data_IF_458203977946
#
_entry.id   IF_458203977946
#
_cell.length_a   1.000
_cell.length_b   1.000
_cell.length_c   1.000
_cell.angle_alpha   90.00
_cell.angle_beta   90.00
_cell.angle_gamma   90.00
#
_symmetry.space_group_name_H-M   'P 1'
#
loop_
_entity.id
_entity.type
_entity.pdbx_description
1 polymer ?
#
# COMPACT_ATOMS: atom_id res chain seq x y z
N UNK A 1 42.60 15.19 -4.43
CA UNK A 1 42.99 15.12 -5.84
C UNK A 1 42.64 14.36 -6.85
N UNK A 2 41.91 14.44 -7.76
CA UNK A 2 40.83 14.39 -9.05
C UNK A 2 41.39 12.78 -9.45
N UNK A 3 40.30 11.80 -9.36
CA UNK A 3 40.80 10.66 -10.23
C UNK A 3 39.38 10.03 -10.70
N UNK A 4 38.83 10.74 -12.02
CA UNK A 4 37.83 10.26 -13.01
C UNK A 4 37.94 8.37 -13.48
N UNK A 5 37.41 8.15 -13.19
CA UNK A 5 37.09 6.76 -14.13
C UNK A 5 35.65 6.89 -15.25
N UNK A 6 35.50 7.15 -16.18
CA UNK A 6 34.31 7.33 -16.73
C UNK A 6 34.45 5.36 -17.23
N UNK A 7 33.14 5.22 -16.89
CA UNK A 7 32.64 3.60 -17.23
C UNK A 7 31.47 3.65 -17.81
N UNK A 8 31.17 4.03 -19.16
CA UNK A 8 30.23 3.22 -19.95
C UNK A 8 29.85 1.83 -19.98
N UNK A 9 29.34 1.51 -18.65
CA UNK A 9 28.58 0.30 -19.26
C UNK A 9 27.05 0.44 -20.16
N UNK A 10 27.55 0.11 -21.33
CA UNK A 10 26.50 -0.58 -22.33
C UNK A 10 25.62 -1.55 -21.13
N UNK A 11 24.55 -0.94 -21.72
CA UNK A 11 23.31 -1.98 -21.11
C UNK A 11 22.81 -3.16 -21.87
N UNK A 12 23.76 -4.26 -21.59
CA UNK A 12 23.60 -5.07 -22.28
C UNK A 12 22.26 -5.96 -22.04
N UNK A 13 21.23 -6.16 -23.28
CA UNK A 13 19.91 -6.70 -23.43
C UNK A 13 19.78 -8.04 -22.43
N UNK A 14 19.59 -8.29 -21.30
CA UNK A 14 18.54 -9.34 -20.77
C UNK A 14 17.30 -9.18 -20.76
N UNK A 15 17.09 -10.42 -21.91
CA UNK A 15 15.94 -11.39 -21.35
C UNK A 15 14.78 -10.89 -21.68
N UNK A 16 14.33 -11.62 -22.74
CA UNK A 16 12.51 -11.68 -23.00
C UNK A 16 10.99 -11.48 -21.85
N UNK A 17 11.07 -10.25 -21.60
CA UNK A 17 9.58 -9.56 -21.46
C UNK A 17 8.85 -10.12 -22.44
N UNK A 18 8.48 -11.11 -22.45
CA UNK A 18 7.14 -11.67 -23.30
C UNK A 18 6.27 -10.72 -23.22
N UNK A 19 6.01 -9.95 -24.58
CA UNK A 19 5.32 -8.79 -24.43
C UNK A 19 3.80 -8.88 -24.31
N UNK A 20 3.12 -8.77 -23.18
CA UNK A 20 1.82 -8.62 -22.76
C UNK A 20 1.21 -7.89 -24.04
N UNK A 21 0.25 -8.41 -24.27
CA UNK A 21 -1.07 -8.08 -25.69
C UNK A 21 -0.94 -6.62 -25.30
N UNK A 22 -1.24 -5.79 -26.32
CA UNK A 22 -1.12 -4.42 -26.10
C UNK A 22 -3.17 -4.23 -25.72
N UNK A 23 -3.77 -5.08 -26.62
CA UNK A 23 -5.27 -4.89 -26.44
C UNK A 23 -5.71 -6.60 -25.39
N UNK A 24 -6.53 -6.49 -24.77
CA UNK A 24 -6.96 -7.91 -23.64
C UNK A 24 -8.21 -7.98 -24.29
N UNK A 25 -9.15 -8.31 -24.98
CA UNK A 25 -10.45 -8.58 -25.64
C UNK A 25 -11.59 -8.17 -24.05
N UNK A 26 -11.48 -9.11 -23.21
CA UNK A 26 -12.21 -9.80 -22.37
C UNK A 26 -12.12 -8.24 -21.36
N UNK A 27 -10.98 -7.27 -21.39
CA UNK A 27 -10.76 -6.25 -19.98
C UNK A 27 -11.22 -5.06 -20.66
N UNK A 28 -11.21 -4.87 -22.30
CA UNK A 28 -12.35 -4.02 -22.94
C UNK A 28 -13.54 -4.20 -22.99
N UNK A 29 -14.28 -5.26 -22.80
CA UNK A 29 -15.11 -5.60 -22.47
C UNK A 29 -15.94 -5.37 -21.16
N UNK A 30 -15.09 -5.33 -20.01
CA UNK A 30 -15.23 -5.04 -18.79
C UNK A 30 -15.37 -3.12 -18.84
N UNK A 31 -14.39 -2.61 -19.15
CA UNK A 31 -14.33 -1.11 -19.09
C UNK A 31 -15.26 -0.81 -20.38
N UNK A 32 -15.82 -1.15 -20.80
CA UNK A 32 -17.21 -0.61 -21.72
C UNK A 32 -18.03 -0.23 -20.87
N UNK A 33 -18.14 -1.36 -20.12
CA UNK A 33 -19.41 -1.92 -19.53
C UNK A 33 -19.32 -0.87 -18.09
N UNK A 34 -18.38 -0.71 -17.46
CA UNK A 34 -17.84 0.40 -16.60
C UNK A 34 -18.32 1.69 -17.14
N UNK A 35 -17.71 2.03 -18.23
CA UNK A 35 -18.04 3.27 -19.04
C UNK A 35 -19.65 3.67 -18.99
N UNK A 36 -20.65 2.47 -19.54
CA UNK A 36 -21.94 2.63 -19.62
C UNK A 36 -22.65 2.74 -18.22
N UNK A 37 -21.83 2.65 -17.13
CA UNK A 37 -22.45 2.74 -15.83
C UNK A 37 -23.07 1.28 -15.35
N UNK A 38 -22.40 0.43 -15.74
CA UNK A 38 -23.12 -1.45 -15.38
C UNK A 38 -22.44 -1.41 -14.16
N UNK A 39 -22.97 -2.17 -13.25
CA UNK A 39 -22.11 -2.37 -12.02
C UNK A 39 -21.68 -3.91 -12.50
N UNK A 40 -20.37 -3.88 -11.99
CA UNK A 40 -19.22 -5.47 -12.18
C UNK A 40 -19.64 -6.00 -11.20
N UNK A 41 -19.97 -7.33 -10.76
CA UNK A 41 -20.39 -8.01 -9.31
C UNK A 41 -18.87 -8.50 -9.47
N UNK A 42 -18.42 -9.08 -8.04
CA UNK A 42 -16.95 -9.67 -7.80
C UNK A 42 -17.22 -11.18 -8.66
N UNK A 43 -18.11 -11.59 -9.06
CA UNK A 43 -18.71 -12.85 -9.85
C UNK A 43 -18.15 -12.67 -10.93
N UNK A 44 -18.62 -11.86 -11.66
CA UNK A 44 -18.52 -11.53 -13.43
C UNK A 44 -17.00 -11.20 -13.44
N UNK A 45 -16.53 -10.31 -12.45
CA UNK A 45 -15.10 -10.09 -12.69
C UNK A 45 -14.08 -11.24 -11.99
N UNK A 46 -14.47 -12.37 -11.52
CA UNK A 46 -13.20 -13.19 -12.08
C UNK A 46 -13.85 -14.14 -12.71
N UNK A 47 -14.86 -14.20 -13.31
CA UNK A 47 -15.41 -15.18 -14.64
C UNK A 47 -14.76 -14.67 -15.97
N UNK A 48 -14.47 -13.01 -16.13
CA UNK A 48 -14.39 -12.58 -17.53
C UNK A 48 -12.85 -13.01 -17.56
N UNK A 49 -12.31 -14.02 -17.47
CA UNK A 49 -10.39 -14.44 -17.85
C UNK A 49 -9.85 -13.43 -18.58
N UNK A 50 -9.70 -12.42 -17.93
CA UNK A 50 -9.03 -11.32 -18.54
C UNK A 50 -7.74 -11.24 -17.74
N UNK A 51 -7.34 -12.11 -16.58
CA UNK A 51 -6.18 -11.45 -15.87
C UNK A 51 -4.58 -12.13 -16.46
N UNK A 52 -4.11 -11.50 -16.74
CA UNK A 52 -2.28 -12.23 -17.20
C UNK A 52 -1.54 -11.44 -16.60
N UNK A 53 -1.48 -12.27 -15.10
CA UNK A 53 -0.61 -12.17 -14.03
C UNK A 53 0.51 -12.72 -14.59
N UNK A 54 1.96 -12.30 -14.21
CA UNK A 54 3.45 -12.69 -14.25
C UNK A 54 3.60 -14.37 -14.37
N UNK A 55 4.21 -15.19 -14.86
CA UNK A 55 4.52 -16.76 -14.80
C UNK A 55 2.86 -17.42 -14.94
N UNK A 56 2.64 -18.13 -16.06
CA UNK A 56 1.24 -18.37 -15.82
C UNK A 56 1.15 -19.98 -15.31
N UNK A 57 2.28 -20.46 -14.62
CA UNK A 57 2.15 -21.69 -13.66
C UNK A 57 1.64 -21.39 -12.54
N UNK A 58 1.78 -20.10 -12.13
CA UNK A 58 1.13 -19.75 -10.45
C UNK A 58 -0.18 -18.95 -10.89
N UNK A 59 -0.95 -19.04 -11.73
CA UNK A 59 -2.05 -18.29 -12.14
C UNK A 59 -3.15 -17.99 -11.10
N UNK A 60 -3.13 -19.83 -10.76
CA UNK A 60 -4.50 -20.42 -9.97
C UNK A 60 -3.88 -19.72 -8.30
N UNK A 61 -2.94 -20.06 -7.80
CA UNK A 61 -2.55 -19.22 -6.36
C UNK A 61 -2.56 -17.97 -6.15
N UNK A 62 -1.89 -17.47 -7.44
CA UNK A 62 -2.71 -15.18 -7.42
C UNK A 62 -3.59 -15.29 -7.49
N UNK A 63 -4.39 -15.76 -8.28
CA UNK A 63 -6.08 -15.73 -8.04
C UNK A 63 -6.57 -15.57 -6.68
N UNK A 64 -6.18 -17.05 -6.20
CA UNK A 64 -6.97 -17.37 -5.29
C UNK A 64 -6.11 -16.23 -3.91
N UNK A 65 -5.34 -15.93 -3.84
CA UNK A 65 -4.73 -15.05 -2.96
C UNK A 65 -5.72 -13.85 -3.25
N UNK A 66 -5.74 -13.04 -4.07
CA UNK A 66 -6.71 -12.18 -4.81
C UNK A 66 -7.81 -12.09 -4.26
N UNK A 67 -8.73 -13.36 -4.34
CA UNK A 67 -10.06 -13.75 -4.35
C UNK A 67 -9.86 -13.71 -2.97
N UNK A 68 -9.26 -14.30 -1.90
CA UNK A 68 -9.56 -14.33 -0.28
C UNK A 68 -9.05 -12.96 -0.16
N UNK A 69 -8.47 -12.33 -0.55
CA UNK A 69 -7.96 -10.72 -0.04
C UNK A 69 -9.39 -9.88 -0.37
N UNK A 70 -10.04 -10.05 -1.46
CA UNK A 70 -11.10 -9.06 -1.54
C UNK A 70 -12.41 -9.77 -0.94
N UNK A 71 -12.67 -11.43 -0.32
CA UNK A 71 -13.21 -11.89 0.46
C UNK A 71 -13.19 -11.33 2.17
N UNK A 72 -11.85 -11.04 2.26
CA UNK A 72 -11.39 -10.23 3.34
C UNK A 72 -11.96 -9.32 3.76
N UNK A 73 -11.18 -8.22 2.61
CA UNK A 73 -11.93 -7.11 3.07
C UNK A 73 -13.40 -6.69 2.94
N UNK A 74 -14.23 -7.65 2.54
CA UNK A 74 -15.23 -7.73 2.28
C UNK A 74 -16.33 -8.18 3.49
N UNK A 75 -15.15 -9.03 4.43
CA UNK A 75 -15.96 -10.00 5.22
C UNK A 75 -16.54 -9.30 6.28
N UNK A 76 -17.00 -8.02 6.65
CA UNK A 76 -17.71 -7.39 7.43
C UNK A 76 -16.99 -7.65 8.74
N UNK A 77 -15.38 -7.56 8.78
CA UNK A 77 -14.67 -7.46 10.40
C UNK A 77 -13.82 -6.38 10.27
N UNK A 78 -13.35 -5.67 11.25
CA UNK A 78 -12.49 -4.53 11.38
C UNK A 78 -11.45 -4.93 10.24
N UNK A 79 -11.29 -3.76 9.60
CA UNK A 79 -9.45 -3.90 9.15
C UNK A 79 -8.41 -3.07 9.45
N UNK A 80 -7.92 -3.55 10.04
CA UNK A 80 -6.83 -3.38 11.07
C UNK A 80 -5.21 -2.91 10.34
N UNK A 81 -4.76 -1.73 9.46
CA UNK A 81 -3.65 -1.41 9.17
C UNK A 81 -2.50 -1.24 10.35
N UNK A 82 -1.60 -1.66 10.20
CA UNK A 82 0.02 -1.50 10.79
C UNK A 82 0.80 -0.67 10.23
N UNK A 83 1.80 -0.08 11.11
CA UNK A 83 3.08 0.44 10.38
C UNK A 83 3.79 0.71 11.36
N UNK A 84 5.50 0.43 11.42
CA UNK A 84 6.22 1.09 12.05
C UNK A 84 7.61 1.50 11.89
N UNK A 85 7.75 2.62 12.43
CA UNK A 85 9.37 2.92 12.05
C UNK A 85 10.60 2.48 12.98
N UNK A 86 11.60 2.57 12.42
CA UNK A 86 12.75 1.92 13.38
C UNK A 86 14.04 2.64 12.95
N UNK A 87 14.63 2.56 14.17
CA UNK A 87 16.18 3.73 14.14
C UNK A 87 16.87 3.53 12.88
N UNK A 88 17.36 3.83 12.15
CA UNK A 88 18.14 4.16 11.00
C UNK A 88 18.75 3.32 11.21
N UNK A 89 19.97 3.91 12.40
CA UNK A 89 21.36 3.62 12.50
C UNK A 89 21.05 2.03 13.42
N UNK A 90 20.16 2.09 14.27
CA UNK A 90 19.83 0.50 15.00
C UNK A 90 18.64 0.09 15.11
N UNK A 91 18.21 -0.81 13.99
CA UNK A 91 16.88 -1.08 13.72
C UNK A 91 16.22 -2.17 15.32
N UNK A 92 16.91 -2.46 15.84
CA UNK A 92 16.24 -2.73 17.42
C UNK A 92 15.65 -1.49 17.98
N UNK A 93 15.36 -0.61 17.88
CA UNK A 93 14.68 0.87 18.74
C UNK A 93 13.83 1.03 17.58
N UNK A 94 12.64 0.16 17.82
CA UNK A 94 11.35 1.16 17.24
C UNK A 94 10.91 2.46 17.78
N UNK A 95 11.06 3.92 16.83
CA UNK A 95 10.64 4.66 17.18
C UNK A 95 9.60 5.24 16.99
N UNK A 96 8.16 5.09 16.25
CA UNK A 96 6.90 5.01 15.82
C UNK A 96 6.08 3.77 15.24
N UNK A 97 5.18 4.21 15.71
CA UNK A 97 3.79 2.80 15.93
C UNK A 97 2.55 3.83 15.14
N UNK A 98 2.13 3.25 13.45
CA UNK A 98 0.90 3.91 13.43
C UNK A 98 -0.22 2.50 13.04
N UNK A 99 -0.96 3.34 13.45
CA UNK A 99 -2.39 1.91 13.10
C UNK A 99 -3.62 2.48 13.09
N UNK A 100 -4.02 2.38 11.56
CA UNK A 100 -5.35 2.95 10.94
C UNK A 100 -6.38 1.10 11.26
N UNK A 101 -7.64 2.13 11.14
CA UNK A 101 -8.88 1.28 11.89
C UNK A 101 -10.39 1.87 10.93
N UNK A 102 -10.68 0.53 10.09
CA UNK A 102 -11.90 0.78 9.35
C UNK A 102 -13.16 -0.02 9.96
N UNK A 103 -13.89 0.31 10.64
CA UNK A 103 -14.84 -0.70 11.46
C UNK A 103 -16.07 -0.40 10.65
N UNK A 104 -17.15 -1.51 10.56
CA UNK A 104 -17.94 -2.05 9.50
C UNK A 104 -19.19 -0.32 9.77
N UNK A 105 -19.41 0.14 10.39
CA UNK A 105 -20.13 1.15 10.79
C UNK A 105 -20.10 2.42 9.81
N UNK A 106 -18.58 2.50 9.54
CA UNK A 106 -17.70 3.43 9.14
C UNK A 106 -17.38 2.97 7.35
N UNK A 107 -17.97 2.22 6.81
CA UNK A 107 -17.73 1.29 5.17
C UNK A 107 -19.40 1.74 4.41
N UNK A 108 -20.33 1.74 5.26
CA UNK A 108 -21.64 1.91 4.71
C UNK A 108 -21.75 3.69 4.11
N UNK A 109 -20.52 4.16 4.94
CA UNK A 109 -20.23 5.89 4.79
C UNK A 109 -19.65 5.92 3.17
N UNK A 110 -19.98 6.60 2.07
CA UNK A 110 -19.75 7.17 1.23
C UNK A 110 -18.11 7.44 1.10
N UNK A 111 -17.99 8.12 2.22
CA UNK A 111 -16.35 8.10 2.40
C UNK A 111 -15.99 7.35 3.97
N UNK A 112 -15.21 6.46 3.52
CA UNK A 112 -14.57 5.55 4.65
C UNK A 112 -13.88 6.26 6.06
N UNK A 113 -14.66 6.25 6.97
CA UNK A 113 -14.09 6.96 8.58
C UNK A 113 -13.00 6.12 8.76
N UNK A 114 -11.81 6.57 8.17
CA UNK A 114 -10.96 5.62 8.72
C UNK A 114 -9.48 6.47 10.31
N UNK A 115 -9.68 5.81 11.03
CA UNK A 115 -9.52 6.06 12.38
C UNK A 115 -8.03 5.38 12.69
N UNK A 116 -7.34 6.90 12.68
CA UNK A 116 -5.59 6.29 12.97
C UNK A 116 -4.90 6.82 14.11
N UNK A 117 -3.93 6.34 14.78
CA UNK A 117 -3.67 6.98 15.66
C UNK A 117 -1.90 6.97 15.29
N UNK A 118 -1.03 7.47 15.70
CA UNK A 118 0.12 7.79 15.66
C UNK A 118 0.74 7.77 16.96
N UNK A 119 2.12 7.09 17.63
CA UNK A 119 2.46 6.47 18.53
C UNK A 119 3.67 6.79 18.82
N UNK A 120 4.38 7.74 19.43
CA UNK A 120 6.25 7.83 19.32
C UNK A 120 6.07 7.25 20.92
N UNK A 121 6.99 6.61 20.54
CA UNK A 121 8.23 5.93 21.85
C UNK A 121 8.58 6.80 22.36
N UNK A 122 8.67 6.91 23.64
CA UNK A 122 8.97 8.13 24.55
C UNK A 122 10.85 8.11 24.56
N UNK A 123 11.35 6.97 24.90
CA UNK A 123 12.54 6.05 25.38
C UNK A 123 13.46 6.66 24.11
N UNK A 124 12.66 6.60 23.02
CA UNK A 124 13.43 6.39 21.69
C UNK A 124 13.27 8.20 21.01
N UNK A 125 12.47 8.86 21.87
CA UNK A 125 12.36 10.43 21.49
C UNK A 125 13.88 11.02 20.46
N UNK A 126 14.52 10.78 21.49
CA UNK A 126 15.79 11.66 20.40
C UNK A 126 16.71 10.33 19.22
N UNK A 127 16.17 9.11 19.36
CA UNK A 127 16.62 8.76 17.80
C UNK A 127 15.73 9.03 16.65
N UNK A 128 16.12 9.79 15.95
CA UNK A 128 15.73 10.31 14.85
C UNK A 128 16.44 10.27 13.18
N UNK A 129 15.43 9.77 12.15
CA UNK A 129 15.99 9.53 10.86
C UNK A 129 15.95 10.30 9.77
N UNK A 130 17.29 10.67 9.36
CA UNK A 130 17.48 11.94 8.51
C UNK A 130 18.76 11.38 7.65
N UNK A 131 18.98 10.37 7.66
CA UNK A 131 20.22 9.75 6.78
C UNK A 131 19.68 9.03 5.23
N UNK A 132 18.62 8.45 5.66
CA UNK A 132 17.82 7.38 4.52
C UNK A 132 16.65 8.35 4.12
N UNK A 133 15.54 8.21 5.63
CA UNK A 133 14.35 8.57 5.15
C UNK A 133 14.22 10.05 5.96
N UNK A 134 13.45 11.14 5.39
CA UNK A 134 12.90 12.53 6.00
C UNK A 134 12.60 12.18 7.25
N UNK A 135 12.67 13.04 7.73
CA UNK A 135 12.27 13.09 9.49
C UNK A 135 11.12 13.61 9.80
N UNK A 136 10.24 12.64 9.58
CA UNK A 136 8.83 13.55 9.29
C UNK A 136 7.63 12.94 10.83
N UNK A 137 8.52 12.55 11.83
CA UNK A 137 8.22 11.90 13.19
C UNK A 137 6.93 12.56 13.49
N UNK A 138 6.92 14.24 13.54
CA UNK A 138 6.18 15.11 14.41
C UNK A 138 4.50 15.63 13.53
N UNK A 139 4.52 15.15 12.13
CA UNK A 139 3.98 15.79 10.96
C UNK A 139 3.09 14.19 10.70
N UNK A 140 2.16 14.54 11.75
CA UNK A 140 1.20 13.00 11.68
C UNK A 140 -0.21 13.70 11.28
N UNK A 141 -0.96 13.28 10.13
CA UNK A 141 -1.97 14.50 9.09
C UNK A 141 -3.33 14.15 9.75
N UNK A 142 -3.96 12.73 10.85
CA UNK A 142 -4.79 12.43 10.94
C UNK A 142 -5.17 12.74 12.54
N UNK A 143 -4.36 13.84 13.21
CA UNK A 143 -4.73 14.30 14.30
C UNK A 143 -3.21 14.81 14.77
N UNK A 144 -3.41 14.36 16.49
CA UNK A 144 -2.02 14.42 17.13
C UNK A 144 -1.35 12.70 17.50
N UNK A 145 -0.15 12.97 17.61
CA UNK A 145 0.70 12.07 18.14
C UNK A 145 1.09 11.83 19.31
N UNK A 146 0.94 10.50 20.15
CA UNK A 146 0.84 10.14 21.11
C UNK A 146 1.99 9.79 21.29
N UNK A 147 2.80 10.74 22.56
CA UNK A 147 3.87 9.73 23.26
C UNK A 147 3.75 9.10 24.45
N UNK A 148 4.25 8.18 24.48
CA UNK A 148 4.22 7.40 25.51
C UNK A 148 5.32 6.49 25.59
N UNK A 149 5.27 5.87 27.00
CA UNK A 149 7.04 4.60 27.23
C UNK A 149 6.41 3.52 26.59
N UNK A 150 7.69 2.56 26.14
CA UNK A 150 8.08 1.37 25.17
C UNK A 150 6.74 0.45 26.24
N UNK A 151 6.81 0.63 27.59
CA UNK A 151 5.54 -0.14 28.38
C UNK A 151 4.44 -0.25 28.35
N UNK A 152 4.26 1.52 28.17
CA UNK A 152 2.56 1.57 28.21
C UNK A 152 2.42 1.27 26.34
N UNK A 153 3.15 1.48 25.48
CA UNK A 153 3.34 1.22 23.99
C UNK A 153 3.08 -0.25 23.79
N UNK A 154 3.45 -1.61 24.80
CA UNK A 154 3.22 -2.65 24.48
C UNK A 154 1.72 -3.09 24.94
N UNK A 155 1.50 -2.33 26.18
CA UNK A 155 0.17 -2.76 26.99
C UNK A 155 -1.00 -2.67 26.47
N UNK A 156 -0.77 -1.10 25.46
CA UNK A 156 -1.86 -0.39 24.63
C UNK A 156 -1.50 -1.57 23.33
N UNK A 157 -0.68 -1.86 22.54
CA UNK A 157 -0.83 -2.64 21.74
C UNK A 157 -1.36 -4.48 22.26
N UNK A 158 -0.96 -4.95 23.20
CA UNK A 158 -1.99 -6.06 23.66
C UNK A 158 -3.21 -5.92 23.65
N UNK A 159 -3.63 -4.63 24.52
CA UNK A 159 -4.78 -4.71 24.32
C UNK A 159 -6.01 -4.85 23.17
N UNK A 160 -5.23 -3.55 22.33
CA UNK A 160 -5.64 -3.48 21.18
C UNK A 160 -5.54 -4.14 20.30
N UNK A 161 -4.78 -5.29 19.55
CA UNK A 161 -4.80 -6.81 19.43
C UNK A 161 -5.93 -7.47 20.07
N UNK A 162 -6.03 -7.69 21.47
CA UNK A 162 -7.07 -8.52 21.91
C UNK A 162 -8.53 -8.35 20.95
N UNK A 163 -8.57 -6.95 21.29
CA UNK A 163 -9.85 -6.22 21.28
C UNK A 163 -10.05 -6.31 19.54
N UNK A 164 -9.15 -5.92 18.85
CA UNK A 164 -10.00 -5.78 17.08
C UNK A 164 -9.23 -7.36 17.23
N UNK A 165 -8.48 -7.55 16.49
CA UNK A 165 -7.57 -8.86 15.79
C UNK A 165 -8.36 -9.84 16.46
N UNK A 166 -8.12 -10.22 17.91
CA UNK A 166 -8.84 -11.93 18.29
C UNK A 166 -10.38 -11.56 18.76
N UNK A 167 -10.72 -10.73 19.39
CA UNK A 167 -12.18 -10.74 19.75
C UNK A 167 -13.38 -10.34 18.65
N UNK A 168 -12.66 -9.42 17.55
CA UNK A 168 -13.66 -9.38 16.69
C UNK A 168 -12.94 -9.75 15.52
N UNK A 169 -12.44 -10.78 15.40
CA UNK A 169 -11.96 -11.45 14.14
C UNK A 169 -11.36 -10.77 13.11
N UNK A 170 -10.70 -9.37 13.20
CA UNK A 170 -9.98 -8.31 12.41
C UNK A 170 -9.27 -8.97 11.89
N UNK A 171 -9.32 -8.47 10.46
CA UNK A 171 -8.15 -8.75 9.28
C UNK A 171 -6.98 -7.67 9.28
N UNK A 172 -6.04 -8.40 9.31
CA UNK A 172 -4.44 -7.39 9.75
C UNK A 172 -3.98 -7.57 8.16
N UNK A 173 -3.81 -5.38 7.96
CA UNK A 173 -3.45 -5.35 6.78
C UNK A 173 -1.74 -4.87 6.70
N UNK A 174 -1.33 -5.00 5.95
CA UNK A 174 0.21 -4.22 5.93
C UNK A 174 0.75 -4.37 4.32
N UNK A 175 2.46 -3.44 4.32
CA UNK A 175 3.06 -3.41 3.26
C UNK A 175 4.36 -4.11 3.54
N UNK A 176 4.23 -5.28 3.28
CA UNK A 176 5.94 -6.07 3.92
C UNK A 176 5.20 -6.65 5.11
N UNK A 177 4.03 -7.37 5.45
CA UNK A 177 3.65 -8.00 7.00
C UNK A 177 5.13 -8.59 7.52
N UNK A 178 5.80 -9.43 6.31
CA UNK A 178 6.78 -10.36 7.35
C UNK A 178 7.77 -8.96 8.10
N UNK A 179 8.12 -8.03 7.52
CA UNK A 179 9.08 -6.95 8.00
C UNK A 179 7.95 -6.40 9.53
N UNK A 180 7.11 -6.55 9.71
CA UNK A 180 6.03 -5.30 10.48
C UNK A 180 6.20 -6.65 12.05
N UNK A 181 5.69 -7.73 11.70
CA UNK A 181 6.18 -9.36 12.26
C UNK A 181 6.90 -9.18 13.23
N UNK A 182 8.05 -8.69 12.56
CA UNK A 182 10.04 -8.88 13.14
C UNK A 182 9.97 -7.76 13.85
N UNK A 183 9.21 -6.42 13.61
CA UNK A 183 9.61 -5.18 14.44
C UNK A 183 8.67 -5.06 15.41
N UNK A 184 7.66 -5.95 15.36
CA UNK A 184 6.31 -5.86 16.39
C UNK A 184 7.45 -7.35 17.41
N UNK A 185 8.07 -7.97 16.98
CA UNK A 185 8.35 -9.19 18.12
C UNK A 185 9.30 -8.63 18.36
N UNK A 186 10.70 -7.74 18.14
CA UNK A 186 11.37 -7.07 18.91
C UNK A 186 11.06 -5.56 19.93
N UNK A 187 9.67 -5.38 19.64
CA UNK A 187 8.93 -4.55 20.81
C UNK A 187 8.50 -5.72 21.73
N UNK A 188 8.59 -7.03 21.97
CA UNK A 188 7.73 -7.99 22.67
C UNK A 188 6.48 -8.08 22.53
N UNK A 189 5.86 -7.75 21.19
CA UNK A 189 4.30 -7.89 20.62
C UNK A 189 4.04 -9.15 19.48
N UNK A 190 3.28 -9.42 19.78
CA UNK A 190 2.66 -10.68 18.33
C UNK A 190 2.21 -10.13 18.12
N UNK A 191 2.13 -10.60 16.53
CA UNK A 191 1.09 -10.30 15.43
C UNK A 191 0.42 -11.38 15.08
N UNK A 192 -0.06 -12.11 16.01
CA UNK A 192 -0.31 -13.31 15.19
C UNK A 192 -1.55 -13.23 14.29
N UNK A 193 -2.15 -13.00 13.40
CA UNK A 193 -3.36 -13.10 12.25
C UNK A 193 -3.62 -14.08 11.40
N UNK A 194 -4.23 -14.98 11.83
CA UNK A 194 -4.91 -15.98 10.28
C UNK A 194 -5.78 -15.25 9.05
N UNK A 195 -5.95 -14.02 9.25
CA UNK A 195 -6.69 -13.30 8.32
C UNK A 195 -5.51 -12.20 7.99
N UNK A 196 -4.90 -11.87 6.90
CA UNK A 196 -4.26 -11.01 6.75
C UNK A 196 -4.46 -10.74 5.31
N UNK A 197 -3.79 -9.20 5.12
CA UNK A 197 -3.61 -9.02 3.10
C UNK A 197 -2.63 -8.08 3.54
N UNK A 198 -1.08 -8.50 2.13
CA UNK A 198 -0.42 -7.47 2.27
C UNK A 198 -0.40 -6.81 0.69
N UNK A 199 -0.49 -5.27 0.83
CA UNK A 199 -0.35 -4.81 -0.31
C UNK A 199 1.07 -5.25 -1.14
N UNK A 200 1.72 -5.66 -0.62
CA UNK A 200 2.80 -5.57 -1.20
C UNK A 200 2.42 -6.82 -2.34
N UNK A 201 2.03 -7.76 -1.71
CA UNK A 201 2.09 -8.33 -2.38
C UNK A 201 0.92 -8.37 -3.74
N UNK A 202 -0.22 -7.59 -3.04
CA UNK A 202 -1.35 -7.70 -4.28
C UNK A 202 -0.64 -6.44 -5.35
N UNK A 203 0.21 -5.33 -4.99
CA UNK A 203 0.87 -5.23 -6.05
C UNK A 203 2.03 -6.33 -6.94
N UNK A 204 2.66 -6.69 -6.34
CA UNK A 204 3.48 -7.73 -6.82
C UNK A 204 2.26 -8.54 -8.40
N UNK A 205 1.56 -8.56 -7.72
CA UNK A 205 0.10 -9.21 -9.28
C UNK A 205 0.14 -8.59 -10.10
N UNK A 206 0.24 -6.94 -9.86
CA UNK A 206 0.31 -6.43 -10.98
C UNK A 206 1.15 -6.12 -11.75
N UNK A 207 2.34 -5.78 -10.98
CA UNK A 207 3.59 -4.79 -10.95
C UNK A 207 5.07 -5.71 -11.00
N UNK A 208 6.28 -5.46 -11.96
CA UNK A 208 7.35 -5.95 -11.68
C UNK A 208 8.51 -5.48 -10.70
N UNK A 209 8.32 -4.10 -10.62
CA UNK A 209 8.64 -3.16 -9.68
C UNK A 209 7.85 -1.69 -9.03
N UNK A 210 8.60 -1.30 -8.44
CA UNK A 210 7.29 0.26 -7.74
C UNK A 210 6.67 -0.44 -6.76
N UNK A 211 6.80 -1.48 -5.54
CA UNK A 211 6.27 -1.72 -4.80
C UNK A 211 6.74 -0.85 -3.85
N UNK A 212 7.57 0.30 -3.51
CA UNK A 212 7.27 1.24 -2.61
C UNK A 212 5.97 1.80 -2.01
N UNK A 213 5.25 2.20 -0.85
CA UNK A 213 4.52 2.78 -0.77
C UNK A 213 4.36 3.81 -1.72
N UNK A 214 4.95 4.92 -1.06
CA UNK A 214 4.75 6.35 -2.45
C UNK A 214 4.47 5.65 -4.15
N UNK A 215 5.14 4.82 -4.47
CA UNK A 215 5.07 4.38 -6.17
C UNK A 215 4.07 4.01 -6.42
N UNK A 216 3.18 2.87 -5.33
CA UNK A 216 1.87 2.54 -5.33
C UNK A 216 0.56 3.48 -5.16
N UNK A 217 0.62 4.30 -4.37
CA UNK A 217 0.15 5.77 -4.03
C UNK A 217 0.34 6.64 -5.36
N UNK A 218 0.87 7.04 -6.04
CA UNK A 218 1.21 7.66 -7.58
C UNK A 218 0.69 6.74 -8.01
N UNK A 219 0.56 5.18 -8.22
CA UNK A 219 0.09 4.53 -9.57
C UNK A 219 -1.31 4.53 -9.68
N UNK A 220 -1.88 4.71 -8.26
CA UNK A 220 -3.55 4.43 -8.00
C UNK A 220 -3.93 5.80 -7.85
N UNK A 221 -3.22 7.11 -8.22
CA UNK A 221 -3.61 8.69 -8.45
C UNK A 221 -3.84 9.22 -6.73
N UNK A 222 -3.34 8.41 -5.70
CA UNK A 222 -3.66 8.44 -4.39
C UNK A 222 -2.56 10.33 -3.68
N UNK A 223 -3.34 11.17 -3.41
CA UNK A 223 -2.52 12.27 -3.17
C UNK A 223 -2.07 11.97 -1.53
N UNK A 224 -0.66 12.01 -1.32
CA UNK A 224 0.34 11.60 -0.21
C UNK A 224 0.71 12.99 0.45
N UNK A 225 1.48 12.59 1.69
CA UNK A 225 2.26 13.89 2.15
C UNK A 225 2.88 13.32 3.67
N UNK A 226 4.03 13.54 3.54
CA UNK A 226 4.94 12.92 5.10
C UNK A 226 4.51 11.70 5.34
N UNK A 227 4.90 10.82 3.87
CA UNK A 227 5.51 9.57 4.10
C UNK A 227 7.05 9.26 5.47
N UNK A 228 7.18 7.99 5.75
CA UNK A 228 8.12 7.92 6.82
C UNK A 228 7.05 8.28 8.58
N UNK A 229 6.08 8.55 8.18
CA UNK A 229 5.41 9.02 9.80
C UNK A 229 4.49 7.37 10.31
N UNK A 230 4.80 6.69 10.56
CA UNK A 230 3.89 5.92 11.02
C UNK A 230 2.34 5.73 10.67
N UNK A 231 1.83 6.75 11.30
CA UNK A 231 0.50 6.73 11.30
C UNK A 231 0.18 7.29 10.31
N UNK A 232 0.83 8.05 9.20
CA UNK A 232 0.50 8.24 8.13
C UNK A 232 0.23 7.27 7.12
N UNK A 233 1.89 6.44 6.87
CA UNK A 233 1.72 5.04 6.29
C UNK A 233 0.94 4.26 6.29
N UNK A 234 0.57 4.02 7.90
CA UNK A 234 -0.98 3.08 7.90
C UNK A 234 -2.07 3.36 7.41
N UNK A 235 -2.11 4.38 7.89
CA UNK A 235 -3.43 5.43 6.56
C UNK A 235 -3.62 5.08 5.61
N UNK A 236 -2.27 5.69 4.73
CA UNK A 236 -1.96 5.36 3.20
C UNK A 236 -1.90 4.00 2.70
N UNK A 237 -1.46 2.65 3.54
CA UNK A 237 -1.34 1.50 3.36
C UNK A 237 -2.90 1.07 3.30
N UNK A 238 -3.67 1.37 4.61
CA UNK A 238 -5.20 1.18 4.30
C UNK A 238 -6.06 2.06 2.94
N UNK A 239 -5.97 3.03 2.30
CA UNK A 239 -5.79 3.53 1.02
C UNK A 239 -5.83 2.64 -0.12
N UNK A 240 -4.30 1.84 0.34
CA UNK A 240 -3.76 1.34 -0.81
C UNK A 240 -4.87 -0.29 -0.98
N UNK A 241 -4.86 -0.83 -0.17
CA UNK A 241 -5.80 -2.17 0.24
C UNK A 241 -7.13 -1.80 -0.13
N UNK A 242 -7.88 -0.79 -0.11
CA UNK A 242 -9.19 -0.19 -0.63
C UNK A 242 -9.40 -0.26 -2.07
N UNK A 243 -8.34 0.08 -2.46
CA UNK A 243 -7.96 0.67 -4.21
C UNK A 243 -7.39 -0.94 -5.07
N UNK A 244 -6.23 -1.36 -4.57
CA UNK A 244 -6.09 -2.78 -4.47
C UNK A 244 -7.22 -3.94 -4.57
N UNK A 245 -8.23 -3.80 -4.25
CA UNK A 245 -8.53 -4.46 -3.77
C UNK A 245 -10.21 -4.45 -4.65
N UNK A 246 -10.26 -3.20 -4.85
CA UNK A 246 -11.54 -2.96 -5.91
C UNK A 246 -11.71 -3.00 -6.95
N UNK A 247 -12.64 -4.15 -7.92
CA UNK A 247 -12.20 -5.12 -9.23
C UNK A 247 -12.67 -3.48 -10.16
N UNK A 248 -13.42 -2.66 -9.84
CA UNK A 248 -13.52 -1.45 -10.73
C UNK A 248 -12.18 -0.70 -10.71
N UNK A 249 -11.54 -0.38 -9.55
CA UNK A 249 -10.39 0.54 -9.61
C UNK A 249 -9.16 -0.72 -10.59
N UNK A 250 -9.02 -1.85 -10.11
CA UNK A 250 -8.24 -2.93 -10.71
C UNK A 250 -8.62 -3.21 -11.88
N UNK A 251 -9.72 -2.39 -12.54
CA UNK A 251 -10.13 -2.77 -14.15
C UNK A 251 -9.90 -1.37 -15.03
N UNK A 252 -9.84 -0.14 -14.41
CA UNK A 252 -9.41 0.89 -14.77
C UNK A 252 -8.16 1.37 -14.64
N UNK A 253 -7.11 0.65 -13.67
CA UNK A 253 -6.37 1.10 -13.81
C UNK A 253 -5.07 -0.48 -14.53
N UNK A 254 -5.94 -0.84 -14.96
CA UNK A 254 -4.87 -2.40 -15.71
C UNK A 254 -4.41 -2.80 -14.62
N UNK A 255 -4.73 -3.53 -13.54
CA UNK A 255 -3.83 -3.90 -12.33
C UNK A 255 -4.14 -5.15 -12.50
N UNK A 256 -4.58 -6.19 -13.35
CA UNK A 256 -4.92 -7.23 -13.59
C UNK A 256 -4.14 -7.93 -14.99
N UNK A 257 -3.23 -7.05 -15.61
CA UNK A 257 -2.25 -7.11 -16.89
C UNK A 257 -0.96 -6.71 -16.29
N UNK A 258 -0.15 -7.46 -15.68
CA UNK A 258 1.01 -7.75 -15.33
C UNK A 258 1.91 -6.30 -16.04
N UNK A 259 2.79 -5.77 -15.65
CA UNK A 259 3.88 -4.67 -16.23
C UNK A 259 4.65 -3.90 -15.59
N UNK A 260 5.60 -3.60 -16.12
CA UNK A 260 6.45 -2.52 -15.31
C UNK A 260 6.02 -1.41 -14.53
N UNK A 261 6.25 -0.72 -13.39
CA UNK A 261 5.68 0.19 -12.77
C UNK A 261 6.41 1.47 -13.39
N UNK A 262 5.43 2.30 -13.64
CA UNK A 262 5.88 3.67 -14.37
C UNK A 262 6.72 4.46 -13.04
N UNK A 263 6.58 4.08 -11.80
CA UNK A 263 7.21 4.47 -10.59
C UNK A 263 7.78 3.47 -9.91
N UNK A 264 9.09 3.76 -9.95
CA UNK A 264 10.05 3.01 -9.43
C UNK A 264 11.54 3.77 -8.86
N UNK A 265 12.38 3.53 -8.19
CA UNK A 265 13.31 4.04 -7.80
C UNK A 265 13.44 4.07 -6.48
N UNK A 266 14.13 5.48 -5.48
CA UNK A 266 14.64 6.52 -4.86
C UNK A 266 13.36 7.59 -4.99
N UNK A 267 11.94 7.37 -4.20
CA UNK A 267 10.76 8.68 -4.29
C UNK A 267 11.74 10.24 -4.33
N UNK A 268 11.44 10.84 -5.26
CA UNK A 268 11.55 12.04 -5.60
C UNK A 268 10.83 12.83 -4.28
N UNK A 269 11.09 12.63 -2.99
CA UNK A 269 10.47 13.70 -1.80
C UNK A 269 10.13 15.27 -2.60
N UNK A 270 8.71 14.98 -3.57
CA UNK A 270 8.07 16.27 -4.43
C UNK A 270 6.99 17.02 -3.32
N UNK A 271 7.90 17.82 -2.26
CA UNK A 271 7.31 19.02 -1.93
C UNK A 271 7.16 20.21 -2.51
N UNK A 272 7.84 20.50 -3.95
CA UNK A 272 7.08 20.98 -5.49
C UNK A 272 5.70 20.26 -6.02
N UNK A 273 4.74 20.87 -6.26
CA UNK A 273 3.72 20.85 -7.28
C UNK A 273 3.84 21.05 -8.91
N UNK A 274 4.04 20.15 -9.78
CA UNK A 274 4.15 19.61 -10.67
C UNK A 274 3.16 20.94 -11.56
N UNK A 275 3.64 22.16 -12.05
CA UNK A 275 2.45 23.21 -12.91
C UNK A 275 3.12 22.60 -14.38
N UNK A 276 1.79 22.40 -15.28
CA UNK A 276 1.87 22.20 -16.16
C UNK A 276 1.28 23.42 -17.36
N UNK A 277 1.82 24.23 -18.06
CA UNK A 277 0.68 25.39 -18.84
C UNK A 277 -0.06 24.66 -19.95
N UNK A 278 -1.62 24.80 -19.41
CA UNK A 278 -2.34 24.43 -20.64
C UNK A 278 -2.07 24.85 -21.42
N UNK A 279 -2.00 24.66 -22.67
CA UNK A 279 -2.09 25.18 -24.10
C UNK A 279 -3.04 25.25 -25.01
N UNK A 280 -4.11 24.32 -24.78
CA UNK A 280 -5.30 23.40 -25.51
C UNK A 280 -5.85 23.19 -24.44
N UNK A 281 -7.44 23.77 -24.03
CA UNK A 281 -8.16 23.14 -23.68
C UNK A 281 -9.22 21.88 -23.70
N UNK A 282 -9.03 21.69 -25.28
CA UNK A 282 -10.37 21.00 -26.17
C UNK A 282 -9.08 19.52 -25.18
N UNK A 283 -7.75 19.16 -25.46
CA UNK A 283 -7.47 18.70 -24.55
C UNK A 283 -7.29 18.27 -23.36
N UNK A 284 -7.68 19.36 -22.67
CA UNK A 284 -7.40 18.70 -20.73
C UNK A 284 -8.79 17.84 -21.02
N UNK A 285 -9.80 18.73 -21.70
CA UNK A 285 -10.86 18.15 -21.40
C UNK A 285 -11.17 16.80 -21.55
N UNK A 286 -10.59 15.95 -22.76
CA UNK A 286 -10.45 14.49 -23.03
C UNK A 286 -9.71 13.72 -22.02
N UNK A 287 -9.24 14.57 -20.92
CA UNK A 287 -8.08 13.84 -20.36
C UNK A 287 -8.88 13.71 -18.63
N UNK A 288 -10.34 14.58 -18.86
CA UNK A 288 -11.34 14.42 -17.59
C UNK A 288 -12.15 13.17 -17.72
#
# INVERSE_FOLDING_TARGET
MYRRIQGIRRLTNSSNVNEIPKSIPELNILKQRISQGENITIEEYFNSNHFKFKNETDITAKLNYLKQSIHLLNSNKPLICIDCEAFEKNQKYITEIGISILNQIQKTTIVPQIKTYHIIIEDHLKKRNKLYVPDYKYNFLNGKSIIMSETNTKEFLKKFLEKYLINQHGVLIGHNLSSEVKFFKKLGVELNSNKSIDTLILHQLSRSNGGSLWAILRSLNIPYSFLHNAGNDAYYTMLIALNLLDPIIRINYDLDIYQISKYSGKGQHHHKVSVEKCNNVDKLIEMI
#
